data_IF_936453243581
#
_entry.id   IF_936453243581
#
_cell.length_a   1.000
_cell.length_b   1.000
_cell.length_c   1.000
_cell.angle_alpha   90.00
_cell.angle_beta   90.00
_cell.angle_gamma   90.00
#
_symmetry.space_group_name_H-M   'P 1'
#
loop_
_entity.id
_entity.type
_entity.pdbx_description
1 polymer ?
#
# COMPACT_ATOMS: atom_id res chain seq x y z
N UNK A 1 -16.49 9.02 20.24
CA UNK A 1 -15.03 8.10 19.97
C UNK A 1 -14.31 8.89 19.46
N UNK A 2 -13.41 9.68 19.84
CA UNK A 2 -12.22 10.60 19.07
C UNK A 2 -11.28 9.47 19.16
N UNK A 3 -11.10 9.16 17.77
CA UNK A 3 -10.03 8.46 17.35
C UNK A 3 -8.97 9.48 17.00
N UNK A 4 -8.18 9.58 17.86
CA UNK A 4 -6.83 10.98 17.25
C UNK A 4 -6.46 10.33 16.08
N UNK A 5 -6.64 10.68 15.35
CA UNK A 5 -5.70 10.62 13.75
C UNK A 5 -4.32 10.38 13.94
N UNK A 6 -3.50 10.17 14.03
CA UNK A 6 -2.46 9.84 14.69
C UNK A 6 -1.33 10.50 12.92
N UNK A 7 -1.35 11.88 12.94
CA UNK A 7 -0.75 12.86 12.03
C UNK A 7 0.60 12.24 11.89
N UNK A 8 1.93 11.85 13.23
CA UNK A 8 3.55 11.38 12.68
C UNK A 8 3.09 10.39 12.24
N UNK A 9 2.22 9.21 12.62
CA UNK A 9 2.53 7.67 11.29
C UNK A 9 1.76 8.06 10.55
N UNK A 10 1.06 9.01 9.82
CA UNK A 10 0.64 9.07 8.40
C UNK A 10 1.32 10.16 7.49
N UNK A 11 2.40 10.96 8.00
CA UNK A 11 3.56 11.32 7.58
C UNK A 11 4.20 11.14 6.47
N UNK A 12 4.93 9.76 6.72
CA UNK A 12 5.81 9.62 6.04
C UNK A 12 4.82 9.13 4.23
N UNK A 13 3.65 8.44 4.88
CA UNK A 13 2.65 8.07 3.23
C UNK A 13 2.24 9.20 2.67
N UNK A 14 1.56 10.56 3.88
CA UNK A 14 1.40 11.45 2.82
C UNK A 14 2.42 12.46 1.91
N UNK A 15 3.35 12.73 2.81
CA UNK A 15 4.75 13.20 1.74
C UNK A 15 4.89 12.38 0.65
N UNK A 16 4.71 11.06 0.84
CA UNK A 16 5.31 10.18 -1.15
C UNK A 16 4.42 10.25 -1.90
N UNK A 17 2.76 10.01 -1.25
CA UNK A 17 1.64 11.37 -2.01
C UNK A 17 1.41 12.27 -2.88
N UNK A 18 2.14 13.20 -1.61
CA UNK A 18 2.41 14.49 -2.23
C UNK A 18 3.38 14.55 -3.21
N UNK A 19 4.24 14.23 -3.61
CA UNK A 19 5.19 14.31 -4.43
C UNK A 19 4.94 13.40 -5.49
N UNK A 20 4.07 12.23 -5.32
CA UNK A 20 3.97 11.26 -6.48
C UNK A 20 2.69 12.28 -7.01
N UNK A 21 1.61 13.21 -6.28
CA UNK A 21 0.65 13.93 -7.29
C UNK A 21 1.68 15.16 -7.83
N UNK A 22 2.55 15.71 -7.16
CA UNK A 22 3.19 16.66 -7.93
C UNK A 22 3.68 16.61 -9.22
N UNK A 23 4.46 15.31 -8.95
CA UNK A 23 5.31 14.82 -10.42
C UNK A 23 4.56 14.42 -11.38
N UNK A 24 3.04 13.70 -10.88
CA UNK A 24 1.68 13.95 -12.44
C UNK A 24 1.85 15.42 -13.01
N UNK A 25 1.62 16.01 -11.97
CA UNK A 25 1.09 17.36 -12.31
C UNK A 25 1.97 18.13 -13.59
N UNK A 26 3.49 18.31 -12.86
CA UNK A 26 4.85 18.48 -13.67
C UNK A 26 4.47 17.67 -14.73
N UNK A 27 4.69 16.54 -14.95
CA UNK A 27 4.30 15.89 -16.09
C UNK A 27 2.92 16.38 -17.48
N UNK A 28 1.94 16.81 -16.35
CA UNK A 28 0.73 16.84 -17.18
C UNK A 28 0.77 18.73 -17.65
N UNK A 29 1.81 19.32 -17.00
CA UNK A 29 2.19 20.82 -17.47
C UNK A 29 3.13 20.78 -18.65
N UNK A 30 4.10 20.39 -18.46
CA UNK A 30 5.52 19.64 -19.60
C UNK A 30 4.63 19.55 -20.67
N UNK A 31 5.06 20.12 -22.30
CA UNK A 31 5.30 20.41 -23.32
C UNK A 31 6.18 18.77 -23.59
N UNK A 32 7.09 18.32 -23.02
CA UNK A 32 7.64 17.13 -23.10
C UNK A 32 7.03 15.99 -22.28
N UNK A 33 7.25 15.07 -22.35
CA UNK A 33 6.55 13.76 -21.55
C UNK A 33 8.57 13.38 -21.10
N UNK A 34 8.47 13.95 -19.81
CA UNK A 34 9.77 13.80 -19.25
C UNK A 34 10.02 13.12 -17.85
N UNK A 35 10.74 11.40 -17.94
CA UNK A 35 10.88 11.08 -17.11
C UNK A 35 11.41 11.24 -15.99
N UNK A 36 12.07 12.43 -16.02
CA UNK A 36 13.00 12.88 -15.26
C UNK A 36 12.42 14.28 -14.39
N UNK A 37 11.19 14.80 -15.08
CA UNK A 37 10.29 16.14 -14.31
C UNK A 37 9.15 15.69 -13.78
N UNK A 38 9.06 14.22 -13.84
CA UNK A 38 7.80 13.44 -12.91
C UNK A 38 8.81 13.04 -12.07
N UNK A 39 9.58 12.62 -12.11
CA UNK A 39 10.50 11.57 -10.71
C UNK A 39 10.97 12.69 -9.90
N UNK A 40 11.60 13.80 -10.10
CA UNK A 40 11.80 14.70 -9.18
C UNK A 40 11.26 15.05 -7.89
N UNK A 41 9.67 15.26 -8.18
CA UNK A 41 9.29 15.74 -7.09
C UNK A 41 8.69 14.22 -6.59
N UNK A 42 8.46 13.32 -7.55
CA UNK A 42 8.24 11.88 -6.58
C UNK A 42 9.53 11.73 -5.54
N UNK A 43 10.83 11.98 -5.95
CA UNK A 43 11.98 11.18 -5.37
C UNK A 43 11.87 12.27 -3.85
N UNK A 44 11.60 13.45 -4.28
CA UNK A 44 11.16 14.84 -3.07
C UNK A 44 10.11 14.25 -2.16
N UNK A 45 9.52 14.14 -2.23
CA UNK A 45 8.06 13.17 -1.12
C UNK A 45 9.00 12.15 -0.92
N UNK A 46 9.43 11.37 -1.44
CA UNK A 46 9.73 9.76 -0.67
C UNK A 46 11.22 10.48 0.14
N UNK A 47 11.98 11.10 -0.06
CA UNK A 47 13.27 11.63 1.03
C UNK A 47 12.73 12.86 1.69
N UNK A 48 11.50 13.04 1.98
CA UNK A 48 10.92 13.82 2.94
C UNK A 48 10.04 12.76 3.89
N UNK A 49 9.50 11.70 3.08
CA UNK A 49 8.95 10.49 3.98
C UNK A 49 10.63 10.12 5.07
N UNK A 50 11.48 9.81 3.95
CA UNK A 50 12.47 8.93 4.81
C UNK A 50 12.84 10.44 6.03
N UNK A 51 12.82 11.52 5.77
CA UNK A 51 13.51 12.33 6.66
C UNK A 51 12.82 11.99 8.57
N UNK A 52 11.21 12.58 7.81
CA UNK A 52 10.03 12.25 8.81
C UNK A 52 9.99 10.76 9.45
N UNK A 53 9.90 10.06 8.96
CA UNK A 53 10.46 8.72 9.88
C UNK A 53 11.56 8.59 10.72
N UNK A 54 12.76 9.33 10.19
CA UNK A 54 14.02 9.70 11.10
C UNK A 54 13.70 10.51 12.18
N UNK A 55 12.51 11.47 12.08
CA UNK A 55 12.46 12.44 12.74
C UNK A 55 11.11 11.78 14.18
N UNK A 56 10.32 11.39 13.53
CA UNK A 56 9.14 10.40 14.31
C UNK A 56 9.80 9.48 15.49
N UNK A 57 11.24 8.82 15.71
CA UNK A 57 11.45 8.41 16.57
C UNK A 57 10.70 7.11 16.97
N UNK A 58 10.26 6.34 16.06
CA UNK A 58 9.65 5.24 16.29
C UNK A 58 9.86 4.17 16.77
N UNK A 59 8.65 4.08 18.11
CA UNK A 59 9.53 3.25 19.34
C UNK A 59 9.12 2.08 18.80
N UNK A 60 8.43 1.59 17.35
CA UNK A 60 8.40 0.00 17.30
C UNK A 60 9.43 0.05 15.68
N UNK A 61 10.37 -0.70 16.52
CA UNK A 61 11.65 -0.91 15.27
C UNK A 61 11.23 -2.16 13.99
N UNK A 62 10.34 -2.47 14.06
CA UNK A 62 9.71 -3.42 12.94
C UNK A 62 9.39 -2.72 11.70
N UNK A 63 8.08 -1.32 12.50
CA UNK A 63 7.08 -0.82 11.77
C UNK A 63 8.68 -0.07 10.55
N UNK A 64 9.28 0.69 11.75
CA UNK A 64 10.31 1.46 11.30
C UNK A 64 11.32 0.74 10.06
N UNK A 65 11.41 -0.60 10.28
CA UNK A 65 12.88 -1.57 9.19
C UNK A 65 11.69 -1.38 8.16
N UNK A 66 10.54 -2.02 8.25
CA UNK A 66 9.93 -2.25 6.98
C UNK A 66 9.47 -0.45 6.30
N UNK A 67 9.13 0.18 6.70
CA UNK A 67 8.80 1.57 6.10
C UNK A 67 10.37 2.09 5.83
N UNK A 68 11.47 1.75 6.13
CA UNK A 68 12.87 1.87 5.70
C UNK A 68 13.27 0.96 4.00
N UNK A 69 13.01 -0.35 4.36
CA UNK A 69 12.64 -0.81 2.96
C UNK A 69 11.57 -0.64 1.55
N UNK A 70 10.79 0.17 2.13
CA UNK A 70 9.91 0.79 1.53
C UNK A 70 10.21 1.77 0.72
N UNK A 71 10.67 3.15 1.41
CA UNK A 71 11.07 3.94 0.82
C UNK A 71 12.19 3.99 0.02
N UNK A 72 13.29 3.12 0.48
CA UNK A 72 14.62 2.67 0.14
C UNK A 72 14.28 2.10 -1.46
N UNK A 73 13.01 1.05 -1.40
CA UNK A 73 12.87 0.16 -2.28
C UNK A 73 12.55 0.94 -3.48
N UNK A 74 11.33 2.25 -3.34
CA UNK A 74 11.09 3.37 -3.93
C UNK A 74 11.74 4.04 -4.54
N UNK A 75 12.78 4.34 -3.83
CA UNK A 75 13.75 5.41 -4.75
C UNK A 75 14.93 4.74 -5.44
N UNK A 76 14.96 3.35 -5.55
CA UNK A 76 15.85 2.82 -6.30
C UNK A 76 14.92 2.45 -7.46
N UNK A 77 13.66 1.85 -7.43
CA UNK A 77 12.85 1.69 -8.81
C UNK A 77 12.65 3.20 -9.20
N UNK A 78 12.46 4.54 -8.79
CA UNK A 78 12.64 5.58 -9.24
C UNK A 78 13.55 6.25 -10.05
N UNK A 79 14.32 5.72 -9.66
CA UNK A 79 16.39 6.31 -10.41
C UNK A 79 16.47 5.25 -11.23
N UNK A 80 15.69 3.55 -10.93
CA UNK A 80 16.16 3.13 -12.25
C UNK A 80 15.33 3.27 -13.48
N UNK A 81 13.99 4.18 -12.95
CA UNK A 81 12.75 3.80 -14.24
C UNK A 81 13.30 4.99 -15.27
N UNK A 82 14.05 6.13 -14.30
CA UNK A 82 14.49 7.31 -15.12
C UNK A 82 15.94 7.13 -16.05
N UNK A 83 16.68 5.89 -15.27
CA UNK A 83 17.65 5.47 -16.44
C UNK A 83 17.24 4.05 -17.57
N UNK A 84 16.29 3.65 -17.47
CA UNK A 84 16.08 2.46 -18.11
C UNK A 84 14.67 2.90 -19.15
N UNK A 85 13.99 3.79 -19.04
CA UNK A 85 12.70 3.83 -19.96
C UNK A 85 12.42 5.39 -20.62
N UNK A 86 13.51 5.83 -21.50
CA UNK A 86 13.89 6.43 -22.23
C UNK A 86 13.29 6.70 -23.85
N UNK A 87 13.11 5.38 -23.89
CA UNK A 87 12.26 4.76 -25.08
C UNK A 87 11.03 4.26 -24.46
N UNK A 88 10.31 3.89 -23.63
CA UNK A 88 9.57 3.55 -23.16
C UNK A 88 7.83 4.12 -23.57
N UNK A 89 7.02 3.16 -24.08
CA UNK A 89 5.81 3.71 -24.75
C UNK A 89 4.46 3.56 -23.31
N UNK A 90 5.52 3.74 -22.05
CA UNK A 90 4.54 4.09 -20.66
C UNK A 90 4.92 5.92 -20.52
N UNK A 91 3.45 6.28 -19.74
CA UNK A 91 3.65 7.65 -19.72
C UNK A 91 4.01 7.68 -18.44
N UNK A 92 5.18 8.81 -17.96
CA UNK A 92 6.04 8.77 -16.73
C UNK A 92 5.25 9.32 -16.22
N UNK A 93 4.56 10.61 -15.57
CA UNK A 93 3.88 10.87 -14.65
C UNK A 93 2.43 10.28 -14.15
N UNK A 94 2.01 9.33 -14.69
CA UNK A 94 1.38 8.04 -14.34
C UNK A 94 2.06 7.09 -13.79
N UNK A 95 3.28 6.39 -14.15
CA UNK A 95 4.03 5.73 -13.44
C UNK A 95 4.43 6.19 -12.32
N UNK A 96 4.94 7.62 -11.82
CA UNK A 96 5.30 7.85 -10.73
C UNK A 96 4.20 7.80 -9.85
N UNK A 97 3.19 8.60 -10.12
CA UNK A 97 2.05 8.79 -9.63
C UNK A 97 1.40 6.76 -8.85
N UNK A 98 1.62 5.84 -9.28
CA UNK A 98 1.04 4.80 -9.14
C UNK A 98 2.15 4.26 -8.43
N UNK A 99 3.50 4.23 -8.50
CA UNK A 99 4.56 4.14 -8.08
C UNK A 99 4.40 4.34 -6.47
N UNK A 100 4.06 5.62 -5.93
CA UNK A 100 4.44 6.41 -5.20
C UNK A 100 2.66 6.14 -4.45
N UNK A 101 2.02 5.43 -4.94
CA UNK A 101 0.93 5.03 -4.61
C UNK A 101 0.58 4.20 -3.80
N UNK A 102 1.70 3.41 -4.01
CA UNK A 102 1.88 1.62 -4.05
C UNK A 102 2.26 1.86 -2.58
N UNK A 103 3.70 2.70 -2.94
CA UNK A 103 4.50 2.64 -1.49
C UNK A 103 3.83 3.53 -0.31
N UNK A 104 3.24 4.41 -0.63
CA UNK A 104 2.35 5.02 0.59
C UNK A 104 1.56 3.94 1.32
N UNK A 105 0.74 3.09 0.38
CA UNK A 105 0.06 2.03 0.93
C UNK A 105 0.96 1.02 1.72
N UNK A 106 2.42 0.47 1.54
CA UNK A 106 3.15 0.11 2.15
C UNK A 106 3.86 0.66 3.29
N UNK A 107 3.66 1.90 3.62
CA UNK A 107 4.03 2.40 4.60
C UNK A 107 2.63 2.37 5.67
N UNK A 108 1.56 2.49 5.28
CA UNK A 108 0.03 2.64 5.86
C UNK A 108 0.04 0.88 6.16
N UNK A 109 0.28 0.19 5.88
CA UNK A 109 0.60 -0.90 6.45
C UNK A 109 1.77 -1.65 7.56
N UNK A 110 2.87 -1.08 7.19
CA UNK A 110 3.85 -1.02 7.97
C UNK A 110 3.47 -0.52 9.64
N UNK A 111 2.43 0.70 9.19
CA UNK A 111 2.36 1.36 10.85
C UNK A 111 0.68 0.72 10.98
N UNK A 112 0.41 -0.27 10.50
CA UNK A 112 -1.35 -0.64 10.96
C UNK A 112 -1.13 -1.32 12.05
N UNK A 113 -2.23 -1.24 12.82
CA UNK A 113 -2.43 -1.63 14.11
C UNK A 113 -3.93 -2.14 14.66
N UNK A 114 -4.77 -2.41 13.65
CA UNK A 114 -5.87 -2.89 13.55
C UNK A 114 -5.93 -3.35 11.93
N UNK A 115 -7.21 -4.73 11.77
CA UNK A 115 -7.40 -5.05 10.68
C UNK A 115 -8.13 -4.55 9.58
N UNK A 116 -7.97 -3.06 9.74
CA UNK A 116 -9.35 -2.67 8.93
C UNK A 116 -8.29 -1.34 8.39
N UNK A 117 -7.34 -1.01 9.18
CA UNK A 117 -5.59 -0.58 8.45
C UNK A 117 -5.32 -1.24 7.18
N UNK A 118 -5.20 -2.67 8.08
CA UNK A 118 -4.21 -3.22 7.52
C UNK A 118 -4.49 -3.77 5.46
N UNK A 119 -6.01 -4.25 5.86
CA UNK A 119 -6.38 -4.21 4.67
C UNK A 119 -7.09 -3.50 3.43
N UNK A 120 -6.86 -2.02 4.09
CA UNK A 120 -7.24 -0.15 3.79
C UNK A 120 -5.47 -0.10 2.93
N UNK A 121 -4.73 -0.82 3.44
CA UNK A 121 -3.32 -0.36 3.31
C UNK A 121 -2.97 -1.45 2.04
N UNK A 122 -3.46 -2.56 2.36
CA UNK A 122 -2.63 -4.22 1.15
C UNK A 122 -3.87 -3.19 -0.24
N UNK A 123 -4.39 -2.90 -0.78
CA UNK A 123 -5.59 -2.13 -1.50
C UNK A 123 -4.70 -1.03 -2.15
N UNK A 124 -4.54 -0.31 -0.97
CA UNK A 124 -3.78 0.93 -1.45
C UNK A 124 -2.11 0.63 -2.43
N UNK A 125 -1.75 -0.52 -2.09
CA UNK A 125 -0.80 -0.98 -2.15
C UNK A 125 -0.91 -1.96 -3.57
N UNK A 126 -2.21 -2.85 -3.17
CA UNK A 126 -2.15 -3.75 -4.88
C UNK A 126 -2.76 -3.29 -6.12
N UNK A 127 -4.09 -2.30 -5.84
CA UNK A 127 -4.53 -1.26 -6.93
C UNK A 127 -3.99 -0.54 -7.57
N UNK A 128 -2.39 0.37 -7.14
CA UNK A 128 -1.55 0.89 -8.08
C UNK A 128 -0.67 -0.11 -8.73
N UNK A 129 -0.10 -1.04 -8.37
CA UNK A 129 0.23 -2.19 -8.66
C UNK A 129 -0.06 -3.25 -9.92
N UNK A 130 -1.62 -2.91 -9.37
CA UNK A 130 -2.43 -3.49 -10.97
C UNK A 130 -2.02 -3.06 -12.12
N UNK A 131 -2.58 -1.42 -11.53
CA UNK A 131 -2.79 -0.61 -12.89
C UNK A 131 -1.46 -0.23 -13.53
N UNK A 132 -0.41 -0.40 -12.38
CA UNK A 132 1.27 -0.69 -13.05
C UNK A 132 1.45 -2.00 -13.99
N UNK A 133 1.05 -2.79 -13.97
CA UNK A 133 0.83 -3.91 -14.98
C UNK A 133 0.43 -4.08 -16.43
N UNK A 134 -0.92 -2.97 -16.22
CA UNK A 134 -1.67 -2.41 -17.12
C UNK A 134 -1.32 -1.57 -17.81
N UNK A 135 -0.03 -1.01 -17.66
CA UNK A 135 0.28 0.57 -17.90
C UNK A 135 1.00 0.68 -19.31
N UNK A 136 1.34 -0.60 -19.90
CA UNK A 136 2.43 -0.20 -21.25
C UNK A 136 1.23 -0.33 -21.99
N UNK A 137 1.21 0.76 -23.29
CA UNK A 137 0.24 0.96 -24.11
C UNK A 137 0.41 0.68 -24.99
N UNK A 138 -0.44 -0.46 -25.86
CA UNK A 138 -0.89 -1.01 -26.67
C UNK A 138 -0.25 -2.46 -26.40
N UNK A 139 -0.34 -3.26 -25.49
CA UNK A 139 0.13 -4.32 -25.34
C UNK A 139 -1.14 -4.77 -24.42
N UNK A 140 -1.56 -6.00 -25.02
CA UNK A 140 -3.03 -6.64 -25.24
C UNK A 140 -2.76 -7.74 -23.91
N UNK A 141 -1.01 -8.22 -23.98
CA UNK A 141 -0.64 -9.05 -22.61
C UNK A 141 -0.87 -8.61 -21.02
N UNK A 142 -0.22 -7.07 -21.52
CA UNK A 142 -0.54 -6.65 -19.90
C UNK A 142 -1.80 -6.21 -19.61
N UNK A 143 -2.43 -5.87 -20.78
CA UNK A 143 -3.53 -5.18 -20.35
C UNK A 143 -4.99 -6.87 -19.45
N UNK A 144 -4.20 -7.73 -19.99
CA UNK A 144 -4.75 -9.27 -19.83
C UNK A 144 -4.20 -9.77 -18.71
N UNK A 145 -2.84 -9.47 -18.09
CA UNK A 145 -2.55 -9.79 -17.40
C UNK A 145 -2.91 -8.99 -15.72
N UNK A 146 -2.64 -7.64 -15.85
CA UNK A 146 -3.73 -6.47 -15.48
C UNK A 146 -5.17 -7.02 -14.58
N UNK A 147 -5.93 -7.23 -15.94
CA UNK A 147 -7.15 -7.88 -15.35
C UNK A 147 -7.59 -9.20 -14.07
N UNK A 148 -5.93 -10.24 -15.16
CA UNK A 148 -6.55 -11.70 -14.18
C UNK A 148 -5.58 -11.28 -12.98
N UNK A 149 -4.84 -10.25 -12.35
CA UNK A 149 -4.61 -9.93 -11.33
C UNK A 149 -5.14 -8.98 -10.52
N UNK A 150 -6.41 -8.20 -11.08
CA UNK A 150 -7.29 -7.75 -10.67
C UNK A 150 -8.49 -8.74 -9.88
N UNK A 151 -8.91 -9.35 -10.75
CA UNK A 151 -9.81 -10.17 -10.62
C UNK A 151 -9.16 -11.34 -8.74
N UNK A 152 -8.27 -11.56 -9.44
CA UNK A 152 -7.76 -12.58 -8.03
C UNK A 152 -7.31 -11.99 -7.02
N UNK A 153 -6.94 -10.84 -6.60
CA UNK A 153 -7.04 -9.83 -5.89
C UNK A 153 -8.30 -9.57 -5.16
N UNK A 154 -9.88 -8.93 -5.94
CA UNK A 154 -11.00 -8.95 -5.52
C UNK A 154 -11.26 -10.25 -4.69
N UNK A 155 -11.03 -11.17 -5.19
CA UNK A 155 -12.11 -12.74 -4.39
C UNK A 155 -10.75 -12.84 -3.21
N UNK A 156 -9.25 -12.74 -3.52
CA UNK A 156 -8.92 -13.09 -2.21
C UNK A 156 -9.61 -11.55 -1.06
N UNK A 157 -9.73 -10.44 -1.42
CA UNK A 157 -9.99 -9.41 -0.10
C UNK A 157 -11.41 -10.09 -0.08
N UNK A 158 -12.30 -10.49 -1.10
CA UNK A 158 -13.69 -10.72 -0.10
C UNK A 158 -13.47 -12.00 0.64
N UNK A 159 -12.65 -12.93 0.32
CA UNK A 159 -12.22 -13.97 1.10
C UNK A 159 -11.90 -13.20 3.02
N UNK A 160 -10.98 -12.50 2.40
CA UNK A 160 -10.35 -11.78 3.74
C UNK A 160 -11.09 -11.09 5.18
N UNK A 161 -12.12 -10.27 4.01
CA UNK A 161 -12.99 -9.77 4.51
C UNK A 161 -14.21 -10.30 5.25
N UNK A 162 -14.52 -11.58 4.90
CA UNK A 162 -15.34 -12.55 5.57
C UNK A 162 -14.48 -13.09 6.90
N UNK A 163 -13.23 -13.62 6.73
CA UNK A 163 -12.52 -13.81 7.82
C UNK A 163 -12.60 -12.90 8.69
N UNK A 164 -12.56 -11.43 8.27
CA UNK A 164 -12.35 -10.02 9.52
C UNK A 164 -13.92 -10.22 10.23
N UNK A 165 -15.17 -10.35 9.28
CA UNK A 165 -16.08 -10.14 9.88
C UNK A 165 -16.10 -11.00 10.75
N UNK A 166 -16.54 -12.02 10.88
CA UNK A 166 -16.53 -13.34 11.82
C UNK A 166 -15.56 -13.09 13.01
N UNK A 167 -14.26 -12.42 12.53
CA UNK A 167 -13.28 -12.37 14.01
C UNK A 167 -13.71 -10.92 14.53
N UNK A 168 -14.79 -9.98 14.23
CA UNK A 168 -15.32 -9.03 14.61
C UNK A 168 -16.60 -9.55 15.39
N UNK A 169 -17.27 -10.44 14.74
CA UNK A 169 -18.53 -10.93 15.23
C UNK A 169 -18.20 -11.74 16.98
N UNK A 170 -16.98 -12.74 16.75
CA UNK A 170 -16.55 -13.39 18.02
C UNK A 170 -15.81 -12.19 19.24
N UNK A 171 -15.24 -10.92 18.57
CA UNK A 171 -14.44 -10.05 19.76
C UNK A 171 -14.78 -8.81 19.77
N UNK A 172 -15.76 -8.51 19.23
CA UNK A 172 -15.97 -7.05 19.07
C UNK A 172 -15.22 -5.77 18.83
N UNK A 173 -14.01 -6.54 18.22
CA UNK A 173 -12.94 -5.11 18.09
C UNK A 173 -11.89 -6.05 17.01
N UNK A 174 -11.71 -5.11 16.01
CA UNK A 174 -10.41 -5.36 15.23
C UNK A 174 -8.87 -5.03 15.67
N UNK A 175 -8.85 -3.94 16.27
CA UNK A 175 -7.59 -3.92 16.93
C UNK A 175 -6.45 -4.97 17.47
N UNK A 176 -5.17 -5.69 16.71
CA UNK A 176 -4.77 -6.74 17.61
C UNK A 176 -4.56 -6.61 18.86
N UNK A 177 -4.51 -5.79 20.10
CA UNK A 177 -4.29 -6.22 21.38
C UNK A 177 -5.46 -6.34 21.69
N UNK A 178 -6.87 -5.65 21.04
CA UNK A 178 -8.53 -6.23 21.12
C UNK A 178 -8.48 -7.72 21.28
N UNK A 179 -8.06 -8.19 19.64
CA UNK A 179 -8.17 -9.63 19.35
C UNK A 179 -7.70 -10.40 20.20
N UNK A 180 -6.17 -9.97 20.47
CA UNK A 180 -5.38 -11.17 21.38
C UNK A 180 -6.64 -11.13 22.70
N UNK A 181 -7.12 -10.52 23.50
CA UNK A 181 -7.92 -10.52 24.75
C UNK A 181 -9.24 -11.07 24.39
N UNK A 182 -9.74 -11.02 23.03
CA UNK A 182 -11.01 -11.05 22.76
C UNK A 182 -11.04 -13.20 22.22
N UNK A 183 -9.86 -13.34 21.64
CA UNK A 183 -9.56 -14.82 21.62
C UNK A 183 -9.39 -16.14 22.74
N UNK A 184 -9.23 -14.92 23.78
CA UNK A 184 -8.67 -15.75 25.29
C UNK A 184 -10.18 -16.83 25.69
N UNK A 185 -11.50 -15.70 26.00
CA UNK A 185 -12.65 -16.59 26.47
C UNK A 185 -13.85 -15.79 25.09
N UNK A 186 -13.87 -16.32 24.11
CA UNK A 186 -14.77 -15.78 22.56
C UNK A 186 -16.39 -16.16 23.69
N UNK A 187 -17.06 -15.46 23.43
CA UNK A 187 -18.49 -15.42 23.54
C UNK A 187 -19.20 -16.20 22.21
N UNK A 188 -18.65 -16.76 21.54
CA UNK A 188 -19.19 -17.42 20.15
C UNK A 188 -18.44 -19.19 19.90
N UNK A 189 -18.59 -20.12 19.39
CA UNK A 189 -18.42 -21.56 19.27
C UNK A 189 -16.87 -21.42 18.83
N UNK A 190 -16.00 -21.58 19.45
CA UNK A 190 -14.06 -21.60 18.69
C UNK A 190 -13.95 -22.08 17.32
N UNK A 191 -15.44 -22.92 16.67
CA UNK A 191 -15.40 -22.97 15.15
C UNK A 191 -15.25 -21.93 14.12
N UNK A 192 -16.78 -21.23 14.90
CA UNK A 192 -16.72 -19.94 14.24
C UNK A 192 -15.52 -19.20 14.14
N UNK A 193 -14.29 -19.12 15.42
CA UNK A 193 -13.26 -18.22 15.17
C UNK A 193 -11.84 -18.66 14.40
N UNK A 194 -12.07 -20.24 14.93
CA UNK A 194 -10.83 -21.09 13.81
C UNK A 194 -11.64 -20.46 12.10
N UNK A 195 -12.70 -20.97 11.84
CA UNK A 195 -12.93 -20.52 10.62
C UNK A 195 -12.70 -18.99 10.41
N UNK A 196 -12.85 -17.97 10.97
CA UNK A 196 -12.20 -16.70 10.90
C UNK A 196 -10.87 -16.04 10.73
N UNK A 197 -10.18 -16.69 11.51
CA UNK A 197 -8.64 -16.91 10.95
C UNK A 197 -8.07 -17.20 10.43
N UNK A 198 -8.57 -18.70 9.52
CA UNK A 198 -8.57 -19.41 8.33
C UNK A 198 -8.82 -18.75 6.94
N UNK A 199 -9.83 -18.33 7.39
CA UNK A 199 -10.36 -16.99 6.11
C UNK A 199 -9.32 -15.68 5.91
N UNK A 200 -8.92 -15.12 6.95
CA UNK A 200 -8.56 -14.26 6.95
C UNK A 200 -7.03 -14.46 6.62
N UNK A 201 -6.31 -15.30 6.61
CA UNK A 201 -5.15 -15.86 6.47
C UNK A 201 -5.00 -16.92 5.42
N UNK A 202 -5.71 -17.17 4.71
CA UNK A 202 -5.76 -17.53 3.49
C UNK A 202 -5.96 -16.54 2.42
N UNK A 203 -7.19 -16.07 2.87
CA UNK A 203 -7.17 -14.32 1.72
C UNK A 203 -6.04 -13.61 1.86
N UNK A 204 -5.93 -13.35 2.94
CA UNK A 204 -3.85 -12.66 2.59
C UNK A 204 -3.18 -13.58 1.71
N UNK A 205 -2.70 -14.49 2.14
CA UNK A 205 -1.58 -15.60 1.38
C UNK A 205 -2.26 -15.80 -0.31
N UNK A 206 -3.28 -15.35 -0.19
CA UNK A 206 -3.69 -15.63 -1.94
C UNK A 206 -3.14 -14.44 -2.77
N UNK A 207 -3.07 -13.02 -2.02
CA UNK A 207 -2.95 -11.66 -2.11
C UNK A 207 -1.10 -11.56 -2.32
N UNK A 208 -0.57 -12.71 -1.64
CA UNK A 208 1.09 -12.54 -2.07
C UNK A 208 1.26 -13.51 -3.13
#
# INVERSE_FOLDING_TARGET
>A
MNIPFDWVAAGPATSVTAGAILGLMVDAFLPRRSWLGSAVPTLLGVFAAGAELMRSGSTDEIAFGFSLIVIVGTALVLVASVAMNHESSMPPGEFHLLLGSAAAGGLVMASARDLVTLVVAIELLALPSIALVGLRQGDRRAIASSWTFFLTSVVSTAVTLMGIALLYGATGTLSYSGLNRGLDDPPVPAVVVSVGVVLTIVGLLFKL
#
